data_IF_387772002382
#
_entry.id   IF_387772002382
#
_cell.length_a   1.000
_cell.length_b   1.000
_cell.length_c   1.000
_cell.angle_alpha   90.00
_cell.angle_beta   90.00
_cell.angle_gamma   90.00
#
_symmetry.space_group_name_H-M   'P 1'
#
loop_
_entity.id
_entity.type
_entity.pdbx_description
1 polymer ?
#
# COMPACT_ATOMS: atom_id res chain seq x y z
N UNK A 1 22.92 -23.22 -0.58
CA UNK A 1 22.21 -22.26 -1.13
C UNK A 1 21.45 -21.15 -0.79
N UNK A 2 22.27 -20.01 -0.47
CA UNK A 2 22.03 -19.02 0.02
C UNK A 2 20.65 -17.87 -0.24
N UNK A 3 19.84 -18.03 0.62
CA UNK A 3 19.00 -17.07 0.87
C UNK A 3 19.39 -15.66 1.59
N UNK A 4 19.81 -14.84 -0.05
CA UNK A 4 19.85 -13.77 -0.36
C UNK A 4 18.36 -12.80 -0.20
N UNK A 5 18.64 -12.10 0.88
CA UNK A 5 18.64 -11.02 1.39
C UNK A 5 16.92 -10.14 0.48
N UNK A 6 16.50 -9.63 0.56
CA UNK A 6 15.34 -9.04 0.55
C UNK A 6 15.17 -8.06 1.32
N UNK A 7 16.67 -7.61 2.46
CA UNK A 7 16.16 -6.58 3.32
C UNK A 7 16.93 -5.32 3.14
N UNK A 8 17.28 -5.12 1.61
CA UNK A 8 17.93 -4.14 1.18
C UNK A 8 16.77 -2.77 -0.05
N UNK A 9 15.37 -3.69 -0.23
CA UNK A 9 14.95 -2.56 -0.52
C UNK A 9 13.98 -1.44 -0.05
N UNK A 10 14.64 -0.53 -0.31
CA UNK A 10 13.76 0.94 0.15
C UNK A 10 12.54 0.93 0.06
N UNK A 11 12.08 0.67 -1.34
CA UNK A 11 11.03 0.23 -2.11
C UNK A 11 10.82 -1.07 -2.69
N UNK A 12 9.42 -1.01 -2.70
CA UNK A 12 8.90 -2.41 -3.70
C UNK A 12 7.72 -2.53 -4.11
N UNK A 13 7.43 -3.64 -4.82
CA UNK A 13 5.99 -3.73 -5.53
C UNK A 13 5.28 -4.92 -4.78
N UNK A 14 4.52 -4.77 -4.49
CA UNK A 14 3.54 -6.14 -4.45
C UNK A 14 1.69 -6.16 -5.06
N UNK A 15 1.39 -7.44 -5.55
CA UNK A 15 0.01 -7.68 -6.22
C UNK A 15 -1.09 -6.98 -5.31
N UNK A 16 -1.98 -6.92 -5.89
CA UNK A 16 -3.23 -6.14 -5.25
C UNK A 16 -3.56 -7.71 -3.88
N UNK A 17 -3.86 -8.90 -4.64
CA UNK A 17 -4.01 -9.85 -3.72
C UNK A 17 -3.81 -9.42 -2.21
N UNK A 18 -2.01 -9.39 -1.97
CA UNK A 18 -1.28 -9.55 -1.21
C UNK A 18 -1.07 -8.54 -0.45
N UNK A 19 -1.30 -7.24 -0.79
CA UNK A 19 -1.67 -6.16 -0.26
C UNK A 19 -3.09 -5.94 0.44
N UNK A 20 -4.14 -6.77 -0.07
CA UNK A 20 -5.33 -7.03 0.72
C UNK A 20 -4.98 -7.55 1.57
N UNK A 21 -4.45 -8.75 1.69
CA UNK A 21 -4.77 -9.72 2.95
C UNK A 21 -3.55 -8.79 4.09
N UNK A 22 -2.96 -8.05 3.50
CA UNK A 22 -2.29 -6.93 4.46
C UNK A 22 -2.48 -6.20 5.21
N UNK A 23 -3.86 -5.62 4.23
CA UNK A 23 -4.62 -4.58 4.79
C UNK A 23 -5.31 -5.08 5.75
N UNK A 24 -5.81 -5.97 5.53
CA UNK A 24 -7.06 -7.10 6.60
C UNK A 24 -6.29 -6.79 7.86
N UNK A 25 -4.87 -7.30 7.99
CA UNK A 25 -4.00 -7.30 9.11
C UNK A 25 -3.85 -6.32 9.61
N UNK A 26 -3.54 -5.26 8.74
CA UNK A 26 -3.12 -4.07 9.14
C UNK A 26 -4.40 -3.13 9.51
N UNK A 27 -6.05 -3.19 9.72
CA UNK A 27 -7.28 -3.00 9.74
C UNK A 27 -7.25 -3.23 10.95
N UNK A 28 -6.88 -4.72 11.32
CA UNK A 28 -6.89 -5.60 12.50
C UNK A 28 -6.59 -5.15 14.12
N UNK A 29 -4.67 -4.67 13.40
CA UNK A 29 -3.82 -4.39 14.48
C UNK A 29 -4.26 -2.56 14.43
N UNK A 30 -5.02 -1.51 13.91
CA UNK A 30 -5.33 -0.69 14.00
C UNK A 30 -6.60 -0.65 14.78
N UNK A 31 -7.24 -0.93 14.51
CA UNK A 31 -8.73 -1.81 15.47
C UNK A 31 -8.45 -2.26 17.17
N UNK A 32 -7.33 -3.18 17.27
CA UNK A 32 -7.38 -3.35 18.28
C UNK A 32 -6.23 -2.64 19.08
N UNK A 33 -6.08 -1.63 18.75
CA UNK A 33 -5.12 -0.48 19.49
C UNK A 33 -6.16 0.21 20.01
N UNK A 34 -6.28 0.87 21.37
CA UNK A 34 -6.34 1.44 22.37
C UNK A 34 -7.03 3.16 21.56
N UNK A 35 -7.78 3.58 22.27
CA UNK A 35 -8.07 4.81 21.34
C UNK A 35 -7.03 5.95 21.60
N UNK A 36 -6.38 6.30 22.69
CA UNK A 36 -5.18 6.69 23.19
C UNK A 36 -4.07 6.21 22.09
N UNK A 37 -3.78 5.34 21.63
CA UNK A 37 -2.44 4.65 20.81
C UNK A 37 -3.12 4.70 19.67
N UNK A 38 -3.99 5.15 18.74
CA UNK A 38 -5.08 5.07 17.33
C UNK A 38 -4.57 6.42 17.41
N UNK A 39 -4.89 7.55 18.06
CA UNK A 39 -4.74 8.74 18.25
C UNK A 39 -3.35 9.28 17.87
N UNK A 40 -2.55 8.50 18.26
CA UNK A 40 -1.39 8.89 18.47
C UNK A 40 -0.54 8.08 17.01
N UNK A 41 -0.76 7.16 16.86
CA UNK A 41 -0.76 6.39 15.12
C UNK A 41 -1.21 7.64 14.19
N UNK A 42 -2.46 7.84 14.21
CA UNK A 42 -3.07 8.77 13.31
C UNK A 42 -2.21 10.36 13.50
N UNK A 43 -2.14 10.81 14.40
CA UNK A 43 -1.67 12.30 14.76
C UNK A 43 -0.05 11.93 13.74
N UNK A 44 1.12 11.23 13.92
CA UNK A 44 2.27 10.88 13.62
C UNK A 44 1.62 10.75 11.83
N UNK A 45 0.65 9.83 11.33
CA UNK A 45 0.44 9.57 9.79
C UNK A 45 -0.02 10.39 9.23
N UNK A 46 -0.89 11.48 9.96
CA UNK A 46 -1.25 13.17 9.20
C UNK A 46 0.11 13.76 9.17
N UNK A 47 0.71 14.04 10.17
CA UNK A 47 2.01 14.83 9.71
C UNK A 47 3.08 14.32 8.91
N UNK A 48 3.14 13.06 8.79
CA UNK A 48 4.54 12.38 8.01
C UNK A 48 3.58 12.25 6.21
N UNK A 49 1.67 12.37 6.37
CA UNK A 49 1.24 12.39 4.46
C UNK A 49 1.70 13.93 4.12
N UNK A 50 1.42 14.80 5.27
CA UNK A 50 1.63 16.26 5.12
C UNK A 50 3.07 16.51 4.47
N UNK A 51 3.96 16.29 5.31
CA UNK A 51 5.50 16.65 4.93
C UNK A 51 5.64 15.77 3.03
N UNK A 52 5.09 15.11 3.65
CA UNK A 52 5.04 14.10 2.17
C UNK A 52 4.79 14.61 0.74
N UNK A 53 3.31 14.96 1.00
CA UNK A 53 2.22 15.73 0.06
C UNK A 53 3.40 17.35 -0.09
N UNK A 54 4.04 17.83 0.64
CA UNK A 54 4.66 19.29 0.14
C UNK A 54 6.17 18.97 -0.47
N UNK A 55 6.57 17.77 0.04
CA UNK A 55 7.59 17.35 -1.06
C UNK A 55 7.51 17.09 -2.82
N UNK A 56 6.60 16.70 -3.49
CA UNK A 56 6.53 15.79 -4.51
C UNK A 56 6.91 16.57 -5.78
N UNK A 57 7.49 15.72 -6.17
CA UNK A 57 8.23 15.98 -7.28
C UNK A 57 7.64 14.17 -8.60
N UNK A 58 7.19 13.55 -8.01
CA UNK A 58 7.12 12.76 -8.55
C UNK A 58 6.26 11.22 -7.75
N UNK A 59 5.29 11.26 -8.12
CA UNK A 59 4.30 9.66 -7.42
C UNK A 59 3.93 8.63 -8.69
N UNK A 60 3.78 7.69 -8.05
CA UNK A 60 3.26 6.45 -8.99
C UNK A 60 2.18 7.13 -10.05
N UNK A 61 2.25 7.34 -11.43
CA UNK A 61 1.62 7.22 -12.16
C UNK A 61 1.67 6.03 -13.37
N UNK A 62 0.22 5.56 -13.77
CA UNK A 62 -0.08 4.43 -14.77
C UNK A 62 -0.28 5.24 -16.29
N UNK A 63 0.35 4.50 -17.13
CA UNK A 63 0.43 5.06 -18.35
C UNK A 63 -0.80 4.40 -18.70
N UNK A 64 -2.42 5.21 -19.28
CA UNK A 64 -3.44 4.58 -19.19
C UNK A 64 -4.21 4.84 -20.64
N UNK A 65 -3.35 4.93 -21.71
CA UNK A 65 -3.81 5.34 -23.11
C UNK A 65 -5.43 4.61 -23.51
N UNK A 66 -6.55 5.75 -23.27
CA UNK A 66 -7.62 5.68 -24.28
C UNK A 66 -9.02 4.46 -22.78
N UNK A 67 -7.81 4.29 -21.38
CA UNK A 67 -8.44 3.93 -20.39
C UNK A 67 -8.67 5.08 -19.11
N UNK A 68 -9.80 4.60 -18.41
CA UNK A 68 -9.74 5.78 -16.88
C UNK A 68 -8.54 5.26 -15.90
N UNK A 69 -8.15 5.85 -14.96
CA UNK A 69 -7.24 6.03 -14.58
C UNK A 69 -7.39 6.76 -13.14
N UNK A 70 -6.87 6.15 -11.91
CA UNK A 70 -6.98 6.36 -10.11
C UNK A 70 -5.41 5.94 -9.39
N UNK A 71 -5.13 7.35 -8.98
CA UNK A 71 -4.26 7.10 -8.28
C UNK A 71 -4.06 7.31 -6.79
N UNK A 72 -3.68 6.78 -5.99
CA UNK A 72 -3.50 7.03 -4.48
C UNK A 72 -2.09 7.11 -4.18
N UNK A 73 -1.37 8.56 -3.50
CA UNK A 73 -0.25 7.95 -2.59
C UNK A 73 -0.43 8.95 -1.34
N UNK A 74 0.17 8.17 -0.52
CA UNK A 74 0.34 8.30 0.97
C UNK A 74 1.69 8.49 1.60
N UNK A 75 2.28 8.60 2.56
CA UNK A 75 3.64 8.33 3.28
C UNK A 75 4.14 6.67 2.96
N UNK A 76 3.37 5.96 3.33
CA UNK A 76 3.70 4.75 3.47
C UNK A 76 3.69 4.13 2.21
N UNK A 77 3.09 4.20 0.89
CA UNK A 77 2.93 3.67 0.05
C UNK A 77 1.97 4.38 -1.16
N UNK A 78 2.55 3.91 -2.59
CA UNK A 78 1.46 4.48 -3.60
C UNK A 78 0.95 3.07 -4.31
N UNK A 79 -0.56 3.47 -4.90
CA UNK A 79 -0.78 2.87 -5.75
C UNK A 79 -1.69 3.71 -7.24
N UNK A 80 -1.50 3.06 -8.07
CA UNK A 80 -2.23 3.56 -9.21
C UNK A 80 -2.90 2.22 -10.00
N UNK A 81 -4.10 2.60 -10.71
CA UNK A 81 -4.61 1.25 -11.74
C UNK A 81 -5.46 2.23 -12.99
N UNK A 82 -5.10 1.45 -13.74
CA UNK A 82 -5.69 1.78 -15.05
C UNK A 82 -6.60 1.03 -15.18
N UNK A 83 -8.38 1.14 -15.80
CA UNK A 83 -9.51 0.43 -15.86
C UNK A 83 -10.04 1.17 -17.63
N UNK A 84 -11.28 -0.19 -17.91
CA UNK A 84 -12.02 0.40 -18.95
C UNK A 84 -13.06 1.18 -18.37
N UNK A 85 -13.51 2.36 -18.55
CA UNK A 85 -14.77 2.97 -18.35
C UNK A 85 -15.95 2.22 -19.05
N UNK A 86 -15.57 1.78 -19.91
CA UNK A 86 -16.91 0.78 -20.89
C UNK A 86 -17.08 -0.82 -19.83
N UNK A 87 -16.22 -1.24 -19.43
CA UNK A 87 -16.22 -2.65 -18.57
C UNK A 87 -15.81 -2.57 -17.03
N UNK A 88 -15.43 -1.61 -16.52
CA UNK A 88 -15.47 -1.28 -14.78
C UNK A 88 -15.59 -0.73 -14.39
N UNK A 89 -15.38 -0.01 -13.15
CA UNK A 89 -15.47 0.98 -12.29
C UNK A 89 -14.31 0.93 -11.33
N UNK A 90 -13.20 1.51 -11.40
CA UNK A 90 -12.04 1.83 -10.74
C UNK A 90 -12.27 2.51 -9.21
N UNK A 91 -11.81 2.69 -8.32
CA UNK A 91 -11.95 3.12 -6.67
C UNK A 91 -10.34 3.42 -6.11
N UNK A 92 -9.68 4.32 -5.79
CA UNK A 92 -8.66 4.53 -5.03
C UNK A 92 -9.26 4.67 -3.54
N UNK A 93 -8.05 4.63 -2.50
CA UNK A 93 -8.48 5.14 -1.10
C UNK A 93 -7.10 4.89 -0.40
N UNK A 94 -7.47 5.14 0.78
CA UNK A 94 -6.25 4.78 2.12
C UNK A 94 -6.97 4.58 3.06
N UNK A 95 -6.55 3.59 3.73
CA UNK A 95 -6.73 3.24 5.24
C UNK A 95 -5.58 3.54 6.16
N UNK A 96 -5.61 4.62 7.32
CA UNK A 96 -3.82 4.86 7.56
C UNK A 96 -2.88 5.11 7.33
N UNK A 97 -3.24 5.57 6.00
CA UNK A 97 -1.77 5.78 5.16
C UNK A 97 -1.49 4.86 4.48
N UNK A 98 -2.06 3.77 4.05
CA UNK A 98 -1.69 2.69 3.57
C UNK A 98 -2.76 2.41 1.85
N UNK A 99 -2.52 2.86 0.62
CA UNK A 99 -3.38 3.16 -0.46
C UNK A 99 -3.87 1.67 -0.59
N UNK A 100 -5.17 1.43 -1.24
CA UNK A 100 -5.80 0.59 -1.51
C UNK A 100 -6.14 0.73 -2.90
N UNK A 101 -5.93 0.47 -4.17
CA UNK A 101 -6.93 0.49 -5.68
C UNK A 101 -7.29 -0.66 -6.29
N UNK A 102 -8.78 -0.57 -6.40
CA UNK A 102 -9.68 -1.54 -6.92
C UNK A 102 -10.07 -1.15 -7.99
N UNK A 103 -10.58 -2.53 -8.94
CA UNK A 103 -11.30 -2.50 -10.16
C UNK A 103 -12.71 -3.25 -9.16
N UNK A 104 -14.07 -2.48 -9.63
CA UNK A 104 -15.52 -3.48 -9.49
C UNK A 104 -15.16 -4.83 -10.74
N UNK A 105 -15.79 -5.64 -11.05
CA UNK A 105 -16.15 -6.35 -12.06
C UNK A 105 -17.53 -6.15 -12.11
N UNK A 106 -17.86 -5.81 -13.05
CA UNK A 106 -19.12 -5.54 -13.45
C UNK A 106 -19.63 -6.85 -14.17
N UNK A 107 -20.38 -7.16 -13.86
CA UNK A 107 -21.34 -8.61 -14.31
C UNK A 107 -21.59 -8.26 -15.55
N UNK A 108 -20.26 -8.43 -16.57
CA UNK A 108 -21.01 -8.58 -18.05
C UNK A 108 -19.39 -9.26 -19.36
N UNK A 109 -19.41 -9.54 -19.71
CA UNK A 109 -18.53 -10.49 -20.80
C UNK A 109 -16.98 -10.41 -20.26
N UNK A 110 -16.89 -11.70 -21.13
CA UNK A 110 -14.84 -12.07 -21.13
C UNK A 110 -14.40 -10.90 -22.18
N UNK A 111 -13.88 -9.77 -21.50
CA UNK A 111 -13.14 -8.93 -22.28
C UNK A 111 -11.88 -9.75 -22.13
N UNK A 112 -10.81 -9.96 -23.23
CA UNK A 112 -9.70 -10.18 -23.43
C UNK A 112 -8.74 -9.26 -23.21
N UNK A 113 -8.31 -8.52 -21.97
CA UNK A 113 -7.71 -7.94 -21.17
C UNK A 113 -7.07 -8.74 -20.22
N UNK A 114 -5.62 -8.81 -20.36
CA UNK A 114 -4.89 -9.97 -19.72
C UNK A 114 -5.21 -9.69 -18.15
N UNK A 115 -5.18 -9.96 -16.96
CA UNK A 115 -5.24 -9.86 -15.62
C UNK A 115 -4.32 -8.67 -15.30
N UNK A 116 -5.08 -7.63 -15.29
CA UNK A 116 -4.35 -6.31 -14.41
C UNK A 116 -3.87 -6.66 -13.23
N UNK A 117 -2.85 -7.15 -13.27
CA UNK A 117 -2.40 -7.27 -11.91
C UNK A 117 -1.74 -5.67 -11.21
N UNK A 118 -2.82 -5.35 -10.22
CA UNK A 118 -2.69 -4.16 -9.65
C UNK A 118 -1.25 -4.37 -8.72
N UNK A 119 -0.21 -3.38 -9.27
CA UNK A 119 0.87 -3.28 -8.43
C UNK A 119 0.72 -1.92 -7.67
N UNK A 120 1.01 -2.29 -6.25
CA UNK A 120 1.27 -1.41 -5.63
C UNK A 120 2.29 -1.26 -4.70
N UNK A 121 3.14 0.10 -4.64
CA UNK A 121 4.62 0.66 -4.19
C UNK A 121 4.00 0.75 -3.05
N UNK A 122 5.54 -0.22 -2.27
CA UNK A 122 5.52 0.48 -0.37
C UNK A 122 6.54 1.02 -0.10
N UNK A 123 7.15 1.85 0.37
CA UNK A 123 8.03 2.32 1.23
C UNK A 123 8.74 1.90 2.43
N UNK A 124 9.32 0.80 2.63
CA UNK A 124 9.86 -0.33 3.67
C UNK A 124 10.38 0.93 4.57
N UNK A 125 10.95 1.92 4.05
CA UNK A 125 12.01 2.94 5.24
C UNK A 125 10.75 3.64 5.99
N UNK A 126 9.73 3.87 5.53
CA UNK A 126 8.08 4.48 5.83
C UNK A 126 7.91 3.39 6.74
N UNK A 127 7.61 2.11 6.42
CA UNK A 127 7.62 1.70 7.50
C UNK A 127 8.30 1.38 8.54
N UNK A 128 9.39 1.15 8.56
CA UNK A 128 10.49 0.64 9.89
C UNK A 128 10.13 2.05 10.38
N UNK A 129 10.63 2.89 9.67
CA UNK A 129 10.14 4.74 11.33
C UNK A 129 8.74 4.38 11.97
N UNK A 130 7.38 4.25 10.88
CA UNK A 130 6.35 3.77 11.73
C UNK A 130 6.28 3.22 12.91
N UNK A 131 7.31 1.69 12.64
CA UNK A 131 7.34 0.87 13.71
C UNK A 131 7.87 1.21 14.52
N UNK A 132 9.43 1.88 14.24
CA UNK A 132 10.19 2.57 15.63
C UNK A 132 9.14 3.73 16.18
N UNK A 133 8.09 4.32 15.52
CA UNK A 133 7.17 5.24 16.53
C UNK A 133 6.52 4.38 17.59
N UNK A 134 5.88 3.31 17.01
CA UNK A 134 4.77 2.64 17.60
C UNK A 134 5.51 1.98 19.12
N UNK A 135 6.88 0.93 18.57
CA UNK A 135 7.78 0.56 19.61
C UNK A 135 8.31 1.75 20.80
N UNK A 136 8.54 2.83 20.56
CA UNK A 136 9.12 4.18 21.43
C UNK A 136 7.38 4.54 22.31
N UNK A 137 6.32 4.38 21.60
CA UNK A 137 5.15 4.45 22.53
C UNK A 137 4.50 3.26 23.09
N UNK A 138 4.99 2.10 23.36
CA UNK A 138 4.73 0.79 23.93
C UNK A 138 3.96 -0.04 23.52
N UNK A 139 3.61 0.33 22.13
CA UNK A 139 2.88 -0.34 21.04
C UNK A 139 3.47 -1.74 21.00
N UNK A 140 2.52 -2.86 20.88
CA UNK A 140 2.91 -4.14 20.62
C UNK A 140 2.82 -4.77 19.28
N UNK A 141 4.38 -4.61 18.49
CA UNK A 141 4.18 -4.45 16.61
C UNK A 141 4.20 -5.59 16.57
N UNK A 142 4.46 -6.95 17.54
CA UNK A 142 5.04 -8.39 17.10
C UNK A 142 3.60 -8.89 15.68
N UNK A 143 2.54 -8.15 16.08
CA UNK A 143 1.46 -9.16 14.68
C UNK A 143 1.65 -8.36 13.35
N UNK A 144 1.66 -7.11 13.76
CA UNK A 144 1.99 -6.18 12.21
C UNK A 144 3.66 -6.70 11.80
N UNK A 145 4.61 -6.27 11.91
CA UNK A 145 5.35 -6.70 12.05
C UNK A 145 5.64 -8.13 11.07
N UNK A 146 5.22 -9.28 11.82
CA UNK A 146 4.73 -10.30 11.29
C UNK A 146 3.99 -10.22 9.66
N UNK A 147 2.99 -9.43 9.57
CA UNK A 147 2.06 -8.83 8.78
C UNK A 147 2.96 -8.73 7.40
N UNK A 148 3.60 -7.54 7.90
CA UNK A 148 4.60 -6.83 6.81
C UNK A 148 5.89 -7.74 6.21
N UNK A 149 6.50 -8.88 6.94
CA UNK A 149 7.65 -10.02 6.58
C UNK A 149 7.02 -11.08 5.94
N UNK A 150 5.99 -11.30 6.66
CA UNK A 150 4.90 -11.91 5.37
C UNK A 150 4.72 -11.42 3.75
N UNK A 151 4.29 -9.94 3.82
CA UNK A 151 3.89 -8.91 2.32
C UNK A 151 5.55 -9.12 1.81
N UNK A 152 7.09 -8.51 1.99
CA UNK A 152 7.87 -8.75 1.77
C UNK A 152 8.54 -9.95 1.30
N UNK A 153 7.90 -11.45 1.88
CA UNK A 153 8.19 -12.17 0.44
C UNK A 153 7.74 -12.37 -0.65
N UNK A 154 6.76 -11.58 -1.07
CA UNK A 154 5.87 -11.49 -2.06
C UNK A 154 6.61 -10.18 -3.18
N UNK A 155 7.73 -9.51 -2.29
CA UNK A 155 8.01 -8.12 -3.10
C UNK A 155 8.56 -8.53 -4.30
N UNK A 156 8.08 -7.56 -5.58
CA UNK A 156 8.84 -7.99 -6.91
C UNK A 156 9.80 -6.30 -6.83
N UNK A 157 10.46 -6.22 -7.30
CA UNK A 157 11.71 -5.62 -7.44
C UNK A 157 10.86 -4.03 -8.13
N UNK A 158 11.05 -2.50 -8.71
CA UNK A 158 10.68 -1.46 -8.79
C UNK A 158 10.63 -1.72 -10.47
N UNK A 159 10.05 -1.75 -11.42
CA UNK A 159 10.98 -1.76 -12.78
C UNK A 159 11.91 -0.24 -13.12
N UNK A 160 12.96 -0.71 -13.60
CA UNK A 160 14.18 0.37 -13.46
C UNK A 160 13.20 0.99 -14.89
#
# INVERSE_FOLDING_TARGET
>A
MEDQTLLELDEFKVSGTHLSQFVEKYEAFVSALSESEREKLQNFLTEKNELHSSSRTTGVTCDCPGQSQCSCSTWLSECCICWSSASHEGACGSYASICFCRTAPKELAPARFSDEEIFVKLNALNFREMFQFLINNNIDIKPLKQAFSELEKHALPLDN
#
